data_IF_210859987029
#
_entry.id   IF_210859987029
#
_cell.length_a   1.000
_cell.length_b   1.000
_cell.length_c   1.000
_cell.angle_alpha   90.00
_cell.angle_beta   90.00
_cell.angle_gamma   90.00
#
_symmetry.space_group_name_H-M   'P 1'
#
loop_
_entity.id
_entity.type
_entity.pdbx_description
1 polymer ?
#
# COMPACT_ATOMS: atom_id res chain seq x y z
N UNK A 1 17.03 -5.49 -28.05
CA UNK A 1 16.68 -4.98 -26.58
C UNK A 1 15.99 -6.14 -25.62
N UNK A 2 16.83 -6.84 -24.64
CA UNK A 2 15.64 -8.11 -24.16
C UNK A 2 15.41 -7.56 -22.76
N UNK A 3 14.53 -7.54 -22.47
CA UNK A 3 13.74 -7.01 -21.28
C UNK A 3 13.66 -8.69 -20.35
N UNK A 4 14.67 -8.53 -19.26
CA UNK A 4 14.59 -9.94 -18.52
C UNK A 4 13.53 -9.48 -17.81
N UNK A 5 12.47 -10.72 -17.79
CA UNK A 5 11.06 -10.44 -17.03
C UNK A 5 11.59 -10.41 -15.34
N UNK A 6 11.13 -9.89 -14.42
CA UNK A 6 11.41 -9.73 -12.96
C UNK A 6 11.28 -10.95 -12.23
N UNK A 7 12.21 -11.70 -12.34
CA UNK A 7 11.51 -12.97 -11.49
C UNK A 7 10.91 -12.28 -10.09
N UNK A 8 9.75 -12.60 -9.79
CA UNK A 8 9.33 -12.51 -8.52
C UNK A 8 10.23 -13.40 -7.65
N UNK A 9 10.81 -13.20 -6.47
CA UNK A 9 11.04 -14.35 -5.57
C UNK A 9 9.77 -14.71 -4.96
N UNK A 10 9.48 -16.53 -5.18
CA UNK A 10 8.65 -17.04 -4.23
C UNK A 10 8.87 -16.25 -2.69
N UNK A 11 7.87 -15.37 -2.31
CA UNK A 11 7.82 -15.01 -0.80
C UNK A 11 8.24 -16.28 -0.09
N UNK A 12 9.73 -16.68 0.31
CA UNK A 12 9.84 -17.56 1.16
C UNK A 12 9.16 -17.23 3.10
N UNK A 13 8.42 -16.35 2.58
CA UNK A 13 7.14 -16.13 3.92
C UNK A 13 5.86 -16.10 3.45
N UNK A 14 5.14 -16.85 3.99
CA UNK A 14 3.28 -16.92 3.50
C UNK A 14 3.07 -15.73 4.98
N UNK A 15 3.58 -14.92 5.15
CA UNK A 15 3.16 -13.78 6.26
C UNK A 15 3.68 -12.20 5.54
N UNK A 16 4.23 -12.36 4.37
CA UNK A 16 4.77 -11.15 4.06
C UNK A 16 3.77 -10.08 3.66
N UNK A 17 3.44 -8.88 4.15
CA UNK A 17 2.71 -7.80 3.84
C UNK A 17 3.03 -6.99 2.82
N UNK A 18 2.40 -6.87 1.95
CA UNK A 18 2.06 -5.93 0.48
C UNK A 18 1.76 -4.68 0.75
N UNK A 19 1.64 -3.27 0.91
CA UNK A 19 0.55 -2.41 1.25
C UNK A 19 1.08 -1.52 -0.37
N UNK A 20 -0.19 -1.20 -0.67
CA UNK A 20 -0.37 -1.11 -2.04
C UNK A 20 -1.14 0.74 -1.68
N UNK A 21 0.04 1.46 -2.23
CA UNK A 21 -0.65 3.50 -1.93
C UNK A 21 -0.71 3.62 -3.21
N UNK A 22 -1.74 4.30 -3.19
CA UNK A 22 -2.60 4.82 -4.87
C UNK A 22 -1.75 6.32 -4.81
N UNK A 23 -2.56 6.96 -5.87
CA UNK A 23 -2.52 8.41 -6.58
C UNK A 23 -3.13 8.94 -6.27
N UNK A 24 -2.59 10.16 -6.44
CA UNK A 24 -4.03 11.47 -6.27
C UNK A 24 -5.09 10.77 -7.16
N UNK A 25 -6.54 11.14 -7.22
CA UNK A 25 -7.93 10.87 -7.60
C UNK A 25 -8.06 9.33 -7.30
N UNK A 26 -7.35 8.37 -6.98
CA UNK A 26 -7.35 6.78 -6.77
C UNK A 26 -8.06 6.78 -5.45
N UNK A 27 -8.14 5.04 -5.16
CA UNK A 27 -8.10 4.93 -4.18
C UNK A 27 -7.93 3.31 -3.85
N UNK A 28 -7.81 2.78 -2.78
CA UNK A 28 -7.71 0.87 -2.60
C UNK A 28 -8.37 0.23 -3.41
N UNK A 29 -9.44 0.47 -4.18
CA UNK A 29 -10.14 0.33 -5.37
C UNK A 29 -9.24 0.10 -6.28
N UNK A 30 -8.52 1.21 -6.78
CA UNK A 30 -8.03 1.22 -7.96
C UNK A 30 -6.65 0.01 -8.33
N UNK A 31 -6.76 -1.00 -6.99
CA UNK A 31 -6.10 -1.85 -6.94
C UNK A 31 -6.20 -3.28 -7.24
N UNK A 32 -7.42 -3.11 -7.36
CA UNK A 32 -8.62 -4.57 -6.90
C UNK A 32 -7.86 -5.81 -8.22
N UNK A 33 -7.20 -5.55 -9.45
CA UNK A 33 -6.46 -7.06 -10.18
C UNK A 33 -4.87 -7.04 -9.65
N UNK A 34 -4.19 -6.32 -9.31
CA UNK A 34 -2.71 -6.34 -8.34
C UNK A 34 -3.22 -6.86 -7.12
N UNK A 35 -3.98 -6.82 -6.53
CA UNK A 35 -4.57 -7.32 -5.14
C UNK A 35 -5.19 -8.58 -5.46
N UNK A 36 -5.40 -9.13 -6.53
CA UNK A 36 -6.53 -10.70 -6.77
C UNK A 36 -4.87 -11.05 -6.92
N UNK A 37 -4.63 -10.69 -7.78
CA UNK A 37 -3.00 -11.28 -8.66
C UNK A 37 -1.84 -11.75 -7.07
N UNK A 38 -1.54 -10.57 -6.31
CA UNK A 38 -0.69 -11.04 -5.41
C UNK A 38 -0.91 -11.78 -3.95
N UNK A 39 -1.99 -11.93 -4.02
CA UNK A 39 -2.94 -12.80 -3.22
C UNK A 39 -3.02 -14.01 -3.95
N UNK A 40 -3.41 -14.48 -4.65
CA UNK A 40 -2.97 -15.86 -5.47
C UNK A 40 -1.78 -15.75 -5.52
N UNK A 41 -0.52 -15.01 -5.58
CA UNK A 41 0.90 -15.54 -5.06
C UNK A 41 1.27 -15.44 -3.66
N UNK A 42 0.19 -15.64 -2.97
CA UNK A 42 0.62 -16.22 -1.59
C UNK A 42 0.95 -14.80 -0.43
N UNK A 43 0.90 -13.84 -0.87
CA UNK A 43 1.17 -12.52 -0.55
C UNK A 43 -0.22 -12.07 0.68
N UNK A 44 0.03 -11.64 1.64
CA UNK A 44 -1.32 -10.76 2.27
C UNK A 44 -1.29 -9.38 1.60
N UNK A 45 -2.25 -8.47 0.88
CA UNK A 45 -2.33 -7.74 0.61
C UNK A 45 -3.28 -6.22 1.35
N UNK A 46 -2.83 -5.03 1.64
CA UNK A 46 -3.59 -3.95 2.03
C UNK A 46 -3.36 -2.94 0.86
N UNK A 47 -4.84 -2.38 0.63
CA UNK A 47 -4.99 -1.45 -0.17
C UNK A 47 -5.88 -0.76 0.07
N UNK A 48 -5.39 0.78 1.93
CA UNK A 48 -6.49 1.44 2.46
C UNK A 48 -6.55 3.02 1.08
N UNK A 49 -7.73 3.62 1.68
CA UNK A 49 -8.05 4.57 1.06
C UNK A 49 -6.68 5.72 1.92
N UNK A 50 -6.03 6.50 1.29
CA UNK A 50 -5.38 7.60 1.77
C UNK A 50 -6.42 8.63 1.69
N UNK A 51 -5.66 9.48 2.56
CA UNK A 51 -6.88 10.36 3.32
C UNK A 51 -7.43 11.47 2.29
N UNK A 52 -8.82 11.62 2.14
CA UNK A 52 -9.53 12.65 1.21
C UNK A 52 -10.02 12.34 -0.20
N UNK A 53 -10.06 10.15 0.27
CA UNK A 53 -9.79 9.20 -0.95
C UNK A 53 -10.42 8.26 -0.48
N UNK A 54 -11.66 7.61 -1.40
CA UNK A 54 -12.61 6.45 -1.42
C UNK A 54 -13.30 7.21 0.03
N UNK A 55 -13.37 5.58 0.60
CA UNK A 55 -14.22 5.95 2.00
C UNK A 55 -13.51 6.89 3.67
N UNK A 56 -11.95 7.17 3.52
CA UNK A 56 -11.13 7.58 4.35
C UNK A 56 -11.50 9.32 4.24
N UNK A 57 -12.37 9.97 4.40
CA UNK A 57 -12.38 11.29 4.54
C UNK A 57 -12.76 12.06 6.03
N UNK A 58 -11.58 12.27 6.35
CA UNK A 58 -11.34 12.97 7.82
C UNK A 58 -12.43 13.97 7.80
N UNK A 59 -12.54 14.92 9.14
CA UNK A 59 -13.41 16.01 9.74
C UNK A 59 -12.29 17.11 9.54
N UNK A 60 -10.80 16.76 9.92
CA UNK A 60 -9.84 17.67 10.63
C UNK A 60 -9.17 17.73 9.29
N UNK A 61 -8.37 19.21 8.69
CA UNK A 61 -7.66 19.52 8.06
C UNK A 61 -6.16 19.19 7.94
N UNK A 62 -6.09 18.81 9.27
CA UNK A 62 -4.61 18.21 9.53
C UNK A 62 -4.49 17.67 9.10
N UNK A 63 -5.57 16.08 9.02
CA UNK A 63 -5.26 14.83 8.85
C UNK A 63 -4.56 14.97 7.22
N UNK A 64 -4.86 15.67 6.12
CA UNK A 64 -5.06 15.88 4.90
C UNK A 64 -3.05 16.32 4.57
N UNK A 65 -2.19 16.10 5.19
CA UNK A 65 -1.12 15.89 5.17
C UNK A 65 -0.02 14.32 5.07
N UNK A 66 0.54 14.54 4.04
CA UNK A 66 1.45 13.20 3.93
C UNK A 66 2.06 12.56 5.40
N UNK A 67 2.36 13.46 5.90
CA UNK A 67 3.46 13.17 7.68
C UNK A 67 1.93 12.68 8.27
N UNK A 68 1.10 13.35 8.37
CA UNK A 68 -0.35 12.55 9.26
C UNK A 68 -0.38 10.88 8.35
N UNK A 69 -0.59 11.02 7.32
CA UNK A 69 -1.14 9.76 6.43
C UNK A 69 0.35 8.62 7.23
N UNK A 70 1.46 9.36 6.76
CA UNK A 70 2.70 8.15 6.97
C UNK A 70 2.74 7.69 8.15
N UNK A 71 1.88 8.53 9.63
CA UNK A 71 2.10 8.35 10.88
C UNK A 71 0.48 7.41 10.90
N UNK A 72 -0.15 7.45 10.29
CA UNK A 72 -1.24 6.78 10.20
C UNK A 72 -1.23 5.47 9.54
N UNK A 73 -0.16 5.27 8.97
CA UNK A 73 -0.31 3.81 8.12
C UNK A 73 0.96 3.08 9.27
N UNK A 74 1.85 3.68 9.51
CA UNK A 74 2.65 3.11 10.34
C UNK A 74 2.19 2.98 12.09
N UNK A 75 1.21 3.21 12.30
CA UNK A 75 0.25 3.28 13.32
C UNK A 75 -0.36 2.17 13.42
N UNK A 76 -0.90 1.76 11.88
CA UNK A 76 -1.50 0.45 11.75
C UNK A 76 -0.63 -1.02 11.68
N UNK A 77 0.61 -0.76 10.79
CA UNK A 77 1.52 -1.61 10.46
C UNK A 77 1.93 -2.08 12.25
N UNK A 78 2.34 -1.18 13.21
CA UNK A 78 3.08 -1.82 14.21
C UNK A 78 1.78 -2.29 15.26
N UNK A 79 0.29 -1.94 14.83
CA UNK A 79 -0.92 -3.04 15.11
C UNK A 79 -0.63 -4.28 15.16
N UNK A 80 -0.58 -5.00 13.75
CA UNK A 80 -0.64 -6.03 12.88
C UNK A 80 0.57 -7.26 13.29
N UNK A 81 1.23 -6.53 13.87
CA UNK A 81 3.16 -6.94 14.13
C UNK A 81 3.62 -7.84 13.04
N UNK A 82 3.47 -6.87 11.89
CA UNK A 82 4.13 -7.52 10.56
C UNK A 82 4.94 -8.05 10.29
N UNK A 83 5.99 -7.37 11.31
CA UNK A 83 7.46 -7.11 10.50
C UNK A 83 7.53 -6.23 9.64
N UNK A 84 8.63 -6.20 9.13
CA UNK A 84 8.88 -5.63 7.69
C UNK A 84 8.27 -6.27 7.16
N UNK A 85 7.38 -5.10 5.35
CA UNK A 85 6.34 -5.20 4.72
C UNK A 85 7.03 -4.45 3.55
N UNK A 86 6.58 -4.97 2.12
CA UNK A 86 6.99 -4.48 0.97
C UNK A 86 5.85 -3.18 0.66
N UNK A 87 6.59 -1.90 0.50
CA UNK A 87 5.57 -0.78 -0.50
C UNK A 87 5.75 -0.93 -1.35
N UNK A 88 4.28 -0.30 -2.09
CA UNK A 88 4.49 0.05 -3.67
C UNK A 88 3.30 1.18 -3.30
N UNK A 89 4.20 2.36 -4.07
CA UNK A 89 3.13 3.19 -4.14
C UNK A 89 3.45 4.19 -5.67
N UNK A 90 2.13 4.62 -6.08
CA UNK A 90 2.24 5.40 -6.84
C UNK A 90 1.83 6.86 -7.34
N UNK A 91 2.78 7.41 -8.08
CA UNK A 91 2.88 8.95 -8.13
C UNK A 91 2.51 9.73 -6.12
N UNK A 92 1.63 10.24 -5.83
CA UNK A 92 1.20 10.72 -4.50
C UNK A 92 1.41 9.27 -3.34
N UNK A 93 1.14 8.35 -3.89
CA UNK A 93 1.70 7.02 -2.80
C UNK A 93 2.97 6.59 -3.02
N UNK A 94 3.20 6.66 -3.95
CA UNK A 94 5.17 7.10 -4.49
C UNK A 94 5.73 8.16 -3.66
N UNK A 95 5.34 9.08 -3.04
CA UNK A 95 5.85 10.42 -2.30
C UNK A 95 5.72 9.66 -0.57
N UNK A 96 4.40 9.42 -0.50
CA UNK A 96 4.14 9.01 0.46
C UNK A 96 5.22 7.43 1.22
N UNK A 97 5.18 7.20 -0.14
CA UNK A 97 6.63 5.93 0.45
C UNK A 97 8.00 5.85 0.85
N UNK A 98 8.03 7.25 0.80
CA UNK A 98 9.67 7.41 0.72
C UNK A 98 9.57 8.59 1.50
#
# INVERSE_FOLDING_TARGET
MTVRPLTLATPHNSNALLLLLHGFTGSGASWADQTAFFRAAGLRVHAPDLPGHGANLPTDPADYTIETAARQLAALLEGENTGPVHLLGYSMGGRLAL
#
